data_IF_718967435569
#
_entry.id   IF_718967435569
#
_cell.length_a   1.000
_cell.length_b   1.000
_cell.length_c   1.000
_cell.angle_alpha   90.00
_cell.angle_beta   90.00
_cell.angle_gamma   90.00
#
_symmetry.space_group_name_H-M   'P 1'
#
loop_
_entity.id
_entity.type
_entity.pdbx_description
1 polymer ?
#
# COMPACT_ATOMS: atom_id res chain seq x y z
N UNK A 1 -20.60 10.77 6.97
CA UNK A 1 -20.31 9.69 7.95
C UNK A 1 -19.21 9.51 8.22
N UNK A 2 -18.95 10.13 9.18
CA UNK A 2 -17.15 10.33 9.20
C UNK A 2 -16.32 9.13 10.56
N UNK A 3 -16.97 7.88 10.02
CA UNK A 3 -16.80 6.94 11.00
C UNK A 3 -15.92 5.88 10.11
N UNK A 4 -15.40 6.26 9.04
CA UNK A 4 -14.09 5.43 8.34
C UNK A 4 -12.77 6.18 8.44
N UNK A 5 -12.48 6.68 9.24
CA UNK A 5 -11.38 7.37 9.31
C UNK A 5 -10.58 6.39 10.19
N UNK A 6 -10.96 5.58 10.81
CA UNK A 6 -10.08 4.48 11.85
C UNK A 6 -9.94 3.60 11.38
N UNK A 7 -9.48 3.36 9.92
CA UNK A 7 -9.47 1.55 9.16
C UNK A 7 -7.78 2.00 8.96
N UNK A 8 -7.26 2.47 9.35
CA UNK A 8 -5.69 3.06 8.58
C UNK A 8 -4.41 3.23 8.94
N UNK A 9 -4.17 3.15 10.31
CA UNK A 9 -2.87 2.80 11.07
C UNK A 9 -2.84 1.50 11.68
N UNK A 10 -2.26 0.52 11.23
CA UNK A 10 -1.97 -0.50 12.18
C UNK A 10 -0.04 -0.59 12.39
N UNK A 11 -0.15 -1.19 13.68
CA UNK A 11 0.98 -1.00 14.39
C UNK A 11 1.11 -3.09 14.36
N UNK A 12 1.95 -3.42 14.31
CA UNK A 12 1.84 -4.63 14.86
C UNK A 12 3.50 -5.27 16.03
N UNK A 13 2.80 -5.43 17.05
CA UNK A 13 2.90 -5.25 18.14
C UNK A 13 3.91 -7.13 18.16
N UNK A 14 5.03 -8.00 18.46
CA UNK A 14 5.46 -8.40 18.82
C UNK A 14 5.05 -10.02 19.31
N UNK A 15 3.55 -10.16 19.35
CA UNK A 15 3.03 -11.19 19.91
C UNK A 15 3.24 -12.56 18.81
N UNK A 16 3.99 -13.31 19.17
CA UNK A 16 4.30 -14.68 18.98
C UNK A 16 5.21 -15.03 18.06
N UNK A 17 6.26 -15.46 18.51
CA UNK A 17 7.79 -15.75 17.63
C UNK A 17 8.10 -15.65 16.60
N UNK A 18 8.70 -14.02 16.87
CA UNK A 18 9.40 -13.27 15.46
C UNK A 18 8.34 -12.57 15.02
N UNK A 19 8.65 -10.91 14.64
CA UNK A 19 8.28 -9.66 14.73
C UNK A 19 7.03 -9.72 13.22
N UNK A 20 6.80 -10.88 12.37
CA UNK A 20 5.66 -10.54 11.62
C UNK A 20 4.63 -11.13 12.12
N UNK A 21 4.12 -11.78 12.88
CA UNK A 21 2.80 -12.83 13.22
C UNK A 21 1.73 -10.76 12.85
N UNK A 22 1.64 -10.19 13.81
CA UNK A 22 0.82 -9.06 13.87
C UNK A 22 1.00 -8.05 12.50
N UNK A 23 2.50 -7.91 11.49
CA UNK A 23 2.43 -7.62 10.02
C UNK A 23 1.70 -8.97 8.97
N UNK A 24 1.42 -9.50 9.25
CA UNK A 24 0.92 -10.47 8.65
C UNK A 24 -0.33 -10.39 8.18
N UNK A 25 -1.15 -10.61 9.62
CA UNK A 25 -2.51 -10.65 9.91
C UNK A 25 -2.72 -9.66 9.52
N UNK A 26 -2.15 -8.29 9.49
CA UNK A 26 -2.97 -7.00 9.17
C UNK A 26 -2.52 -6.41 8.01
N UNK A 27 -1.87 -6.79 7.04
CA UNK A 27 -1.81 -6.54 5.75
C UNK A 27 -2.32 -7.27 5.17
N UNK A 28 -2.88 -8.50 5.85
CA UNK A 28 -4.07 -9.68 4.94
C UNK A 28 -5.34 -8.68 4.86
N UNK A 29 -5.50 -8.40 5.63
CA UNK A 29 -6.61 -7.51 5.77
C UNK A 29 -7.15 -6.26 5.11
N UNK A 30 -5.66 -5.26 4.83
CA UNK A 30 -5.35 -4.07 4.23
C UNK A 30 -5.07 -4.79 2.84
N UNK A 31 -4.63 -5.93 2.35
CA UNK A 31 -4.85 -6.02 0.80
C UNK A 31 -6.24 -6.03 0.17
N UNK A 32 -7.59 -6.85 1.19
CA UNK A 32 -8.68 -6.65 0.73
C UNK A 32 -9.42 -5.52 0.42
N UNK A 33 -8.61 -4.38 1.12
CA UNK A 33 -9.01 -2.79 1.14
C UNK A 33 -9.01 -2.08 -0.46
N UNK A 34 -9.89 -1.54 -1.31
CA UNK A 34 -9.52 -0.96 -2.34
C UNK A 34 -8.34 -0.37 -2.74
N UNK A 35 -7.40 -0.35 -4.15
CA UNK A 35 -6.72 0.49 -3.87
C UNK A 35 -6.98 2.07 -3.78
N UNK A 36 -6.03 2.97 -3.59
CA UNK A 36 -6.23 4.53 -3.49
C UNK A 36 -7.00 4.67 -1.95
N UNK A 37 -7.33 3.96 -1.48
CA UNK A 37 -7.47 4.09 -0.03
C UNK A 37 -6.23 3.82 0.29
N UNK A 38 -6.02 5.07 1.39
CA UNK A 38 -4.71 5.48 2.10
C UNK A 38 -4.39 4.22 3.17
N UNK A 39 -3.13 3.82 2.87
CA UNK A 39 -2.73 2.19 3.64
C UNK A 39 -1.38 2.02 4.49
N UNK A 40 -1.52 2.23 5.33
CA UNK A 40 0.36 2.63 6.01
C UNK A 40 0.41 1.38 7.35
N UNK A 41 1.89 0.85 7.32
CA UNK A 41 1.69 -0.80 8.14
C UNK A 41 3.04 -0.01 8.69
N UNK A 42 3.19 0.42 10.08
CA UNK A 42 4.57 0.34 10.81
C UNK A 42 5.01 -0.70 11.17
N UNK A 43 6.39 -1.46 10.81
CA UNK A 43 7.04 -2.71 10.90
C UNK A 43 7.88 -2.42 10.83
N UNK A 44 8.56 -3.55 12.38
CA UNK A 44 10.51 -4.11 12.56
C UNK A 44 10.37 -4.88 10.81
N UNK A 45 9.58 -5.24 9.93
CA UNK A 45 10.03 -5.96 8.48
C UNK A 45 9.75 -5.42 7.52
N UNK A 46 9.44 -4.03 7.46
CA UNK A 46 9.63 -2.94 6.62
C UNK A 46 10.87 -2.63 5.64
N UNK A 47 11.91 -2.78 6.41
CA UNK A 47 13.01 -3.40 5.70
C UNK A 47 13.61 -4.18 5.34
N UNK A 48 12.97 -5.59 4.46
CA UNK A 48 13.66 -6.79 4.20
C UNK A 48 12.71 -7.13 2.74
N UNK A 49 12.24 -8.23 2.59
CA UNK A 49 11.36 -8.74 2.17
C UNK A 49 9.83 -8.27 2.11
N UNK A 50 9.10 -7.55 1.73
CA UNK A 50 7.92 -7.01 1.77
C UNK A 50 6.95 -7.41 0.88
N UNK A 51 7.36 -8.39 -0.23
CA UNK A 51 6.58 -9.03 -1.18
C UNK A 51 5.25 -9.63 -0.73
N UNK A 52 5.14 -10.47 0.70
CA UNK A 52 4.39 -11.07 0.84
C UNK A 52 3.13 -9.88 2.05
N UNK A 53 3.60 -9.17 2.21
CA UNK A 53 2.80 -7.46 2.85
C UNK A 53 2.05 -7.13 1.96
N UNK A 54 2.60 -6.24 0.83
CA UNK A 54 2.08 -5.61 0.24
C UNK A 54 1.46 -6.46 -1.12
N UNK A 55 2.00 -7.43 -1.66
CA UNK A 55 1.56 -7.82 -2.90
C UNK A 55 1.02 -7.30 -3.88
N UNK A 56 0.11 -7.44 -4.89
CA UNK A 56 -0.62 -6.03 -5.65
C UNK A 56 -1.14 -4.93 -5.36
N UNK A 57 -1.11 -4.39 -4.07
CA UNK A 57 -1.55 -3.69 -3.33
C UNK A 57 -0.88 -2.27 -3.51
N UNK A 58 -1.33 -1.30 -2.86
CA UNK A 58 -0.64 0.28 -2.51
C UNK A 58 -0.41 0.32 -1.11
N UNK A 59 -0.32 -0.63 -0.39
CA UNK A 59 -0.03 -0.70 1.31
C UNK A 59 1.98 0.03 1.66
N UNK A 60 1.23 0.56 2.24
CA UNK A 60 2.74 1.44 2.62
C UNK A 60 3.73 1.16 4.00
N UNK A 61 4.65 0.62 3.91
CA UNK A 61 5.15 -0.04 4.65
C UNK A 61 6.53 1.09 5.61
N UNK A 62 6.20 1.27 6.96
CA UNK A 62 6.60 2.25 7.35
C UNK A 62 7.89 1.51 8.40
N UNK A 63 9.31 1.81 8.21
CA UNK A 63 10.12 0.92 9.51
C UNK A 63 9.99 1.52 10.34
N UNK A 64 9.62 0.67 11.97
CA UNK A 64 9.47 0.36 13.09
C UNK A 64 10.89 1.76 13.59
N UNK A 65 11.73 1.08 13.10
CA UNK A 65 13.37 1.27 13.48
C UNK A 65 13.50 0.47 14.26
N UNK A 66 13.54 0.47 15.57
CA UNK A 66 13.29 -0.01 16.93
C UNK A 66 12.34 -1.26 17.17
N UNK A 67 12.37 -2.61 17.63
CA UNK A 67 11.37 -3.55 17.92
C UNK A 67 10.61 -2.72 18.74
N UNK A 68 9.56 -3.15 18.71
CA UNK A 68 7.87 -2.16 19.76
C UNK A 68 7.68 -2.95 20.67
N UNK A 69 8.45 -3.58 21.37
CA UNK A 69 8.71 -3.17 23.01
C UNK A 69 8.08 -2.27 23.91
N UNK A 70 7.00 -1.81 23.87
CA UNK A 70 6.56 -0.56 24.44
C UNK A 70 7.01 0.84 23.64
N UNK A 71 6.38 1.44 24.37
CA UNK A 71 6.87 3.03 23.57
C UNK A 71 8.39 3.72 23.83
N UNK A 72 9.25 3.91 23.29
CA UNK A 72 10.47 4.36 23.61
C UNK A 72 10.43 5.63 22.74
N UNK A 73 11.46 6.51 22.95
CA UNK A 73 11.62 8.01 22.91
C UNK A 73 11.40 8.15 21.10
N UNK A 74 11.92 6.90 20.29
CA UNK A 74 11.99 6.58 18.73
C UNK A 74 10.74 6.04 18.22
N UNK A 75 10.34 5.36 18.78
CA UNK A 75 8.61 4.93 18.09
C UNK A 75 8.14 5.80 18.43
N UNK A 76 8.11 6.57 19.57
CA UNK A 76 7.09 7.86 19.65
C UNK A 76 7.27 8.80 18.32
N UNK A 77 8.52 9.17 18.15
CA UNK A 77 8.51 10.10 16.89
C UNK A 77 8.39 9.28 15.72
N UNK A 78 8.64 8.34 14.92
CA UNK A 78 8.00 7.39 14.09
C UNK A 78 6.69 7.08 14.47
N UNK A 79 5.97 7.03 15.09
CA UNK A 79 4.71 6.72 15.54
C UNK A 79 3.76 7.93 15.21
N UNK A 80 4.11 9.26 15.22
CA UNK A 80 3.71 10.29 15.37
C UNK A 80 3.74 10.54 13.56
N UNK A 81 5.18 10.23 13.06
CA UNK A 81 5.16 10.77 11.72
C UNK A 81 4.33 9.81 10.67
N UNK A 82 3.78 8.59 11.04
CA UNK A 82 2.99 7.81 10.88
C UNK A 82 2.01 8.14 10.87
N UNK A 83 1.07 8.98 11.75
CA UNK A 83 0.15 9.33 11.97
C UNK A 83 -0.18 10.73 11.28
N UNK A 84 0.98 11.22 11.11
CA UNK A 84 0.62 12.80 10.52
C UNK A 84 0.77 12.33 8.73
N UNK A 85 1.50 10.86 8.54
CA UNK A 85 1.35 10.57 7.01
C UNK A 85 0.13 10.14 6.57
N UNK A 86 -0.52 9.68 7.43
CA UNK A 86 -2.10 8.67 7.24
C UNK A 86 -2.73 9.55 7.09
N UNK A 87 -3.22 11.12 8.20
CA UNK A 87 -4.33 12.24 8.50
C UNK A 87 -3.59 12.79 6.88
N UNK A 88 -2.78 13.18 6.49
CA UNK A 88 -2.63 14.04 5.39
C UNK A 88 -2.73 13.27 4.56
N UNK A 89 -3.03 12.23 3.97
CA UNK A 89 -3.32 11.02 2.66
C UNK A 89 -4.47 10.42 2.98
N UNK A 90 -5.64 11.14 4.00
CA UNK A 90 -7.02 10.87 3.85
C UNK A 90 -7.44 12.50 3.87
N UNK A 91 -6.85 13.37 4.24
CA UNK A 91 -7.63 14.65 4.46
C UNK A 91 -7.94 15.42 2.82
N UNK A 92 -7.24 14.77 1.78
CA UNK A 92 -7.97 15.21 0.57
C UNK A 92 -7.67 13.68 -0.25
N UNK A 93 -8.75 13.32 -0.57
CA UNK A 93 -8.36 12.04 -1.52
C UNK A 93 -8.56 12.26 -2.63
N UNK A 94 -7.78 11.36 -3.39
CA UNK A 94 -8.03 11.66 -5.19
C UNK A 94 -9.08 11.69 -5.60
N UNK A 95 -9.20 12.37 -6.45
CA UNK A 95 -10.37 12.91 -7.39
C UNK A 95 -11.08 11.52 -8.00
N UNK A 96 -12.16 11.17 -7.93
CA UNK A 96 -12.74 9.80 -8.83
C UNK A 96 -12.33 10.47 -10.51
N UNK A 97 -11.40 10.42 -10.92
CA UNK A 97 -11.10 10.78 -12.45
C UNK A 97 -11.93 9.98 -13.10
N UNK A 98 -12.95 10.37 -13.78
CA UNK A 98 -13.69 10.01 -15.14
C UNK A 98 -12.25 9.73 -16.20
N UNK A 99 -12.66 8.57 -16.83
CA UNK A 99 -11.42 8.15 -17.42
C UNK A 99 -11.66 7.46 -18.75
N UNK A 100 -11.70 6.95 -19.73
CA UNK A 100 -11.51 5.78 -21.13
C UNK A 100 -11.61 4.66 -20.12
N UNK A 101 -12.35 4.01 -20.93
CA UNK A 101 -12.56 2.67 -20.11
C UNK A 101 -10.78 2.00 -20.05
N UNK A 102 -10.89 0.93 -18.91
CA UNK A 102 -9.46 0.43 -18.98
C UNK A 102 -9.73 -0.87 -19.55
N UNK A 103 -8.15 -1.17 -20.14
CA UNK A 103 -7.53 -2.19 -20.85
C UNK A 103 -6.58 -2.56 -20.26
N UNK A 104 -6.47 -3.89 -19.65
CA UNK A 104 -5.34 -4.86 -19.42
C UNK A 104 -4.77 -5.55 -20.40
N UNK A 105 -3.34 -5.03 -20.39
CA UNK A 105 -2.49 -6.33 -21.79
C UNK A 105 -1.38 -6.62 -20.67
N UNK A 106 -1.30 -7.75 -21.16
CA UNK A 106 0.26 -9.19 -20.24
C UNK A 106 0.91 -8.09 -21.55
N UNK A 107 2.26 -8.25 -20.91
CA UNK A 107 3.61 -8.14 -21.86
C UNK A 107 4.55 -9.34 -21.24
N UNK A 108 5.45 -9.30 -21.65
CA UNK A 108 6.60 -10.57 -21.90
C UNK A 108 7.83 -9.51 -22.65
N UNK A 109 9.20 -9.40 -22.08
CA UNK A 109 10.71 -8.79 -23.19
C UNK A 109 10.26 -9.01 -24.46
N UNK A 110 9.45 -10.51 -24.75
CA UNK A 110 9.58 -10.70 -26.70
C UNK A 110 8.56 -10.14 -26.58
N UNK A 111 7.75 -9.47 -26.53
CA UNK A 111 6.10 -9.34 -26.95
C UNK A 111 5.85 -8.01 -27.15
N UNK A 112 6.54 -7.12 -26.10
CA UNK A 112 6.84 -5.86 -26.02
C UNK A 112 6.91 -5.12 -27.70
N UNK A 113 7.10 -5.69 -29.16
CA UNK A 113 6.83 -4.87 -30.21
C UNK A 113 5.43 -5.03 -30.19
N UNK A 114 4.87 -6.49 -30.40
CA UNK A 114 3.37 -6.45 -30.22
C UNK A 114 2.49 -5.58 -29.67
N UNK A 115 2.64 -5.64 -27.98
CA UNK A 115 1.97 -4.73 -27.21
C UNK A 115 1.82 -3.29 -27.46
N UNK A 116 3.20 -2.63 -27.76
CA UNK A 116 3.63 -1.13 -28.08
C UNK A 116 2.49 -0.88 -29.36
N UNK A 117 2.55 -1.55 -29.93
CA UNK A 117 1.33 -1.56 -31.49
C UNK A 117 0.27 -1.62 -31.23
N UNK A 118 -0.17 -2.69 -29.94
CA UNK A 118 -2.16 -2.43 -29.90
C UNK A 118 -1.91 -0.94 -28.58
N UNK A 119 -1.16 -0.71 -28.13
CA UNK A 119 -1.54 0.49 -26.87
C UNK A 119 -1.26 1.96 -27.62
N UNK A 120 -0.56 1.67 -28.75
CA UNK A 120 -0.72 3.25 -30.28
C UNK A 120 -1.83 2.94 -30.51
N UNK A 121 -2.40 1.91 -31.47
CA UNK A 121 -3.67 1.83 -31.40
C UNK A 121 -4.98 2.28 -30.94
N UNK A 122 -5.12 2.01 -29.72
CA UNK A 122 -6.33 1.71 -29.55
C UNK A 122 -6.15 2.97 -27.92
N UNK A 123 -5.02 3.49 -27.82
CA UNK A 123 -4.88 5.13 -26.48
C UNK A 123 -5.84 5.61 -26.79
N UNK A 124 -6.86 5.74 -28.13
CA UNK A 124 -7.35 6.73 -27.94
C UNK A 124 -8.66 6.82 -27.54
N UNK A 125 -8.63 5.23 -27.66
CA UNK A 125 -10.54 4.76 -27.13
C UNK A 125 -10.35 4.55 -25.87
N UNK A 126 -9.31 3.67 -25.08
CA UNK A 126 -8.91 2.83 -23.81
C UNK A 126 -7.88 3.46 -23.21
N UNK A 127 -7.62 3.58 -21.85
CA UNK A 127 -6.91 3.49 -20.99
C UNK A 127 -6.28 2.00 -20.62
N UNK A 128 -4.44 1.90 -21.09
CA UNK A 128 -4.06 0.60 -21.78
C UNK A 128 -3.32 0.53 -20.86
N UNK A 129 -3.42 -0.36 -19.43
CA UNK A 129 -2.44 -0.90 -18.50
C UNK A 129 -1.83 -1.85 -19.07
N UNK A 130 -0.69 -2.11 -19.03
CA UNK A 130 0.80 -2.91 -19.35
C UNK A 130 1.04 -3.44 -18.44
#
# INVERSE_FOLDING_TARGET
DADHAGDVVARADETGEGGGGGTSIVTAGMRALPLGLPKLMVSTLASGDTAPYVDVSDIIMMPSVTDMAGLNRLSRVVLHNAAQAIAGMAAKPAPIAAGKPALGLTMFGVTTPCVTAIVERLRADYDCMV
#
